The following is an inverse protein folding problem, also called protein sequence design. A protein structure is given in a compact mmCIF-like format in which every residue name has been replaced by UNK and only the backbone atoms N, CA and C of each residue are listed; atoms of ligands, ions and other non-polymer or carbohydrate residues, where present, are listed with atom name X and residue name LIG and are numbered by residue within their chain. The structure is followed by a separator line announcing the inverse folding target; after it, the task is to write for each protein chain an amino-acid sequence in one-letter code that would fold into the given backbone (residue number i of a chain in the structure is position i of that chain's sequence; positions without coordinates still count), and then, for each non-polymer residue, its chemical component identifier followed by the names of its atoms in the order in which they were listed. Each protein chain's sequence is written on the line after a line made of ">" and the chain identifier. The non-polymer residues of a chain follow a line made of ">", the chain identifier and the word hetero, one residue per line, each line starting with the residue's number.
data_IF_418645384167
#
_entry.id   IF_418645384167
#
_cell.length_a   1.000
_cell.length_b   1.000
_cell.length_c   1.000
_cell.angle_alpha   90.00
_cell.angle_beta   90.00
_cell.angle_gamma   90.00
#
_symmetry.space_group_name_H-M   'P 1'
#
loop_
_entity.id
_entity.type
_entity.pdbx_description
1 polymer ?
#
# COMPACT_ATOMS: atom_id res chain seq x y z
N UNK A 1 25.02 50.28 14.27
CA UNK A 1 24.29 49.49 14.56
C UNK A 1 23.15 48.79 14.35
N UNK A 2 22.08 49.77 13.83
CA UNK A 2 20.94 49.22 13.24
C UNK A 2 21.12 48.54 11.77
N UNK A 3 22.11 48.95 10.95
CA UNK A 3 21.93 48.53 9.45
C UNK A 3 22.63 46.77 9.83
N UNK A 4 23.54 46.87 10.72
CA UNK A 4 24.58 45.88 10.93
C UNK A 4 23.53 44.14 11.45
N UNK A 5 22.93 45.11 12.52
CA UNK A 5 21.87 43.83 13.00
C UNK A 5 20.67 43.47 11.89
N UNK A 6 20.18 44.41 10.44
CA UNK A 6 19.48 43.97 9.91
C UNK A 6 20.49 43.26 8.42
N UNK A 7 21.30 43.60 8.51
CA UNK A 7 21.99 42.51 7.41
C UNK A 7 22.40 41.44 7.76
N UNK A 8 22.87 41.29 9.24
CA UNK A 8 23.01 39.67 10.09
C UNK A 8 21.76 38.73 9.35
N UNK A 9 20.17 39.91 10.08
CA UNK A 9 19.25 39.15 9.86
C UNK A 9 18.64 38.48 8.52
N UNK A 10 19.44 39.55 7.79
CA UNK A 10 18.69 39.11 6.29
C UNK A 10 19.70 37.82 5.44
N UNK A 11 20.83 37.90 6.15
CA UNK A 11 22.23 36.94 5.82
C UNK A 11 21.58 35.47 6.63
N UNK A 12 20.85 35.73 7.80
CA UNK A 12 20.78 34.54 8.55
C UNK A 12 19.52 33.58 7.85
N UNK A 13 18.34 34.04 7.52
CA UNK A 13 17.03 33.72 6.29
C UNK A 13 17.56 33.51 4.98
N UNK A 14 18.64 34.05 4.33
CA UNK A 14 18.86 33.34 3.04
C UNK A 14 19.52 31.87 3.19
N UNK A 15 20.30 31.93 4.53
CA UNK A 15 21.42 30.75 5.25
C UNK A 15 20.06 29.41 5.71
N UNK A 16 18.93 29.95 6.16
CA UNK A 16 18.20 28.98 6.55
C UNK A 16 17.38 28.78 5.17
N UNK A 17 17.02 29.70 4.36
CA UNK A 17 16.71 29.74 3.32
C UNK A 17 17.66 28.26 1.93
N UNK A 18 18.59 28.53 2.06
CA UNK A 18 19.58 27.41 1.34
C UNK A 18 19.49 26.29 2.09
N UNK A 19 19.59 26.37 3.35
CA UNK A 19 19.45 25.49 3.78
C UNK A 19 17.90 24.18 3.16
N UNK A 20 17.25 24.60 3.01
CA UNK A 20 15.44 24.06 2.69
C UNK A 20 15.79 23.70 1.01
N UNK A 21 16.68 24.08 0.79
CA UNK A 21 16.56 23.21 -0.82
C UNK A 21 17.75 22.39 -1.46
N UNK A 22 17.82 22.15 -0.36
CA UNK A 22 19.10 20.52 -0.67
C UNK A 22 18.16 19.00 -0.22
N UNK A 23 17.04 19.47 -0.69
CA UNK A 23 15.64 18.26 -0.55
C UNK A 23 15.46 18.07 -2.01
N UNK A 24 16.89 17.11 -2.49
CA UNK A 24 16.62 16.17 -3.83
C UNK A 24 15.82 14.82 -3.27
N UNK A 25 14.74 15.07 -3.93
CA UNK A 25 14.38 13.68 -4.04
C UNK A 25 14.60 12.91 -5.24
N UNK A 26 15.37 11.94 -4.93
CA UNK A 26 16.17 10.93 -5.91
C UNK A 26 15.10 10.16 -6.51
N UNK A 27 14.31 10.44 -7.61
CA UNK A 27 13.16 9.64 -7.64
C UNK A 27 13.86 8.40 -8.44
N UNK A 28 13.16 7.51 -8.78
CA UNK A 28 13.89 6.02 -8.97
C UNK A 28 13.22 5.90 -10.52
N UNK A 29 14.56 6.09 -10.71
CA UNK A 29 14.40 5.50 -12.65
C UNK A 29 14.13 4.26 -12.79
N UNK A 30 13.18 4.52 -13.82
CA UNK A 30 12.59 2.35 -14.17
C UNK A 30 14.07 2.51 -15.53
N UNK A 31 14.76 1.69 -15.29
CA UNK A 31 16.00 1.41 -16.34
C UNK A 31 15.36 0.39 -17.87
N UNK A 32 15.95 1.21 -18.69
CA UNK A 32 14.98 0.93 -19.76
C UNK A 32 15.21 -1.00 -20.26
N UNK A 33 13.78 -1.05 -21.03
CA UNK A 33 13.49 -2.15 -21.09
C UNK A 33 14.36 -3.43 -22.32
N UNK A 34 15.49 -4.23 -21.55
CA UNK A 34 15.97 -4.92 -21.77
C UNK A 34 15.81 -5.66 -23.19
N UNK A 35 17.01 -6.09 -24.10
CA UNK A 35 16.59 -6.33 -25.31
C UNK A 35 16.04 -7.64 -25.51
N UNK A 36 16.88 -8.39 -24.14
CA UNK A 36 16.59 -9.73 -24.16
C UNK A 36 15.56 -10.05 -23.09
N UNK A 37 14.17 -10.50 -23.54
CA UNK A 37 13.05 -10.11 -22.14
C UNK A 37 13.25 -11.43 -21.47
N UNK A 38 13.38 -11.75 -20.58
CA UNK A 38 13.37 -12.71 -19.40
C UNK A 38 11.75 -12.48 -18.42
N UNK A 39 11.76 -13.51 -17.61
CA UNK A 39 10.56 -13.56 -16.60
C UNK A 39 11.09 -13.25 -15.35
N UNK A 40 12.49 -13.15 -14.62
CA UNK A 40 12.97 -12.80 -13.39
C UNK A 40 14.28 -12.19 -13.67
N UNK A 41 14.45 -10.79 -13.17
CA UNK A 41 15.12 -9.90 -12.96
C UNK A 41 15.37 -9.35 -11.70
N UNK A 42 16.72 -10.08 -11.35
CA UNK A 42 16.98 -9.77 -9.87
C UNK A 42 18.11 -8.83 -9.75
N UNK A 43 17.96 -7.32 -9.73
CA UNK A 43 18.98 -6.34 -9.29
C UNK A 43 19.20 -6.45 -8.09
N UNK A 44 18.59 -6.64 -6.84
CA UNK A 44 18.59 -6.77 -5.75
C UNK A 44 19.84 -7.87 -5.51
N UNK A 45 20.04 -8.65 -6.15
CA UNK A 45 21.19 -10.36 -6.04
C UNK A 45 20.40 -10.82 -4.95
N UNK A 46 19.10 -11.12 -4.47
CA UNK A 46 18.52 -11.84 -3.44
C UNK A 46 18.25 -13.86 -3.90
N UNK A 47 18.52 -13.71 -4.94
CA UNK A 47 18.67 -14.70 -5.23
C UNK A 47 19.89 -15.85 -5.64
N UNK A 48 20.11 -16.85 -5.50
CA UNK A 48 20.98 -17.35 -5.78
C UNK A 48 21.11 -17.41 -7.59
N UNK A 49 22.43 -18.26 -8.52
CA UNK A 49 21.78 -18.30 -9.80
C UNK A 49 21.45 -19.14 -10.61
N UNK A 50 21.40 -20.40 -9.13
CA UNK A 50 20.42 -21.59 -9.30
C UNK A 50 18.80 -21.54 -9.20
N UNK A 51 18.58 -20.70 -8.16
CA UNK A 51 17.24 -20.06 -7.97
C UNK A 51 16.65 -19.32 -8.80
N UNK A 52 17.62 -18.16 -9.30
CA UNK A 52 16.77 -17.41 -9.94
C UNK A 52 16.85 -18.39 -11.80
N UNK A 53 17.45 -19.13 -12.05
CA UNK A 53 17.24 -19.98 -13.02
C UNK A 53 16.14 -21.17 -13.13
N UNK A 54 15.89 -21.62 -12.29
CA UNK A 54 14.48 -22.15 -11.82
C UNK A 54 13.18 -21.99 -11.93
N UNK A 55 13.29 -20.08 -11.16
CA UNK A 55 12.31 -19.53 -10.91
C UNK A 55 11.92 -19.35 -12.16
N UNK A 56 12.68 -18.26 -13.13
CA UNK A 56 12.54 -18.12 -14.88
C UNK A 56 12.21 -19.04 -15.26
N UNK A 57 12.85 -20.28 -15.25
CA UNK A 57 12.14 -21.93 -16.20
C UNK A 57 10.82 -21.96 -16.44
N UNK A 58 10.30 -21.72 -14.94
CA UNK A 58 8.63 -21.98 -14.23
C UNK A 58 8.30 -21.16 -14.27
N UNK A 59 8.69 -19.76 -14.70
CA UNK A 59 7.16 -18.59 -15.53
C UNK A 59 7.76 -18.40 -16.58
N UNK A 60 8.40 -18.72 -17.04
CA UNK A 60 8.16 -18.72 -18.83
C UNK A 60 7.25 -20.04 -19.71
N UNK A 61 7.74 -21.44 -18.72
CA UNK A 61 6.73 -22.63 -19.19
C UNK A 61 5.31 -22.07 -18.91
N UNK A 62 5.17 -21.62 -17.80
CA UNK A 62 3.99 -20.84 -17.22
C UNK A 62 3.07 -20.39 -18.61
N UNK A 63 3.85 -18.90 -19.17
CA UNK A 63 3.87 -18.08 -19.83
C UNK A 63 3.79 -18.82 -21.32
N UNK A 64 4.34 -19.65 -21.79
CA UNK A 64 4.27 -20.97 -22.94
C UNK A 64 3.18 -20.80 -22.64
N UNK A 65 2.47 -21.73 -21.33
CA UNK A 65 1.27 -22.59 -21.82
C UNK A 65 0.01 -21.82 -21.98
N UNK A 66 0.08 -20.79 -21.03
CA UNK A 66 -1.45 -19.85 -20.56
C UNK A 66 -1.65 -18.69 -21.55
N UNK A 67 -0.58 -18.03 -22.10
CA UNK A 67 -0.13 -16.84 -22.38
C UNK A 67 -0.42 -15.64 -21.22
N UNK A 68 -0.10 -16.06 -19.98
CA UNK A 68 -0.36 -14.98 -19.11
C UNK A 68 1.17 -14.93 -18.51
N UNK A 69 1.65 -13.61 -18.95
CA UNK A 69 3.11 -13.27 -18.52
C UNK A 69 3.31 -12.61 -17.04
N UNK A 70 4.10 -13.27 -16.19
CA UNK A 70 4.63 -13.17 -14.82
C UNK A 70 5.72 -12.55 -14.93
N UNK A 71 6.02 -11.67 -14.32
CA UNK A 71 7.65 -10.85 -14.21
C UNK A 71 7.96 -11.03 -13.30
N UNK A 72 9.15 -11.03 -12.56
CA UNK A 72 9.56 -10.98 -11.26
C UNK A 72 10.73 -9.74 -11.20
N UNK A 73 10.69 -8.83 -10.65
CA UNK A 73 11.89 -7.63 -10.53
C UNK A 73 12.09 -7.73 -9.04
N UNK A 74 13.47 -7.88 -8.51
CA UNK A 74 13.62 -7.65 -7.42
C UNK A 74 14.30 -6.24 -7.34
N UNK A 75 14.89 -5.44 -6.81
CA UNK A 75 15.70 -3.97 -6.47
C UNK A 75 16.11 -3.51 -4.92
N UNK A 76 17.25 -2.98 -4.99
CA UNK A 76 18.19 -3.00 -3.99
C UNK A 76 17.09 -2.11 -2.50
N UNK A 77 16.57 -0.66 -3.15
CA UNK A 77 16.12 0.20 -3.03
C UNK A 77 14.69 0.95 -3.72
N UNK A 78 14.06 1.38 -3.22
CA UNK A 78 12.61 2.48 -3.65
C UNK A 78 12.94 3.30 -4.04
N UNK A 79 14.08 4.52 -3.47
CA UNK A 79 14.68 5.47 -3.52
C UNK A 79 13.75 6.48 -2.54
N UNK A 80 12.33 6.29 -2.04
CA UNK A 80 11.56 6.95 -1.03
C UNK A 80 10.35 6.91 -2.06
N UNK A 81 10.46 5.80 -3.48
CA UNK A 81 9.48 6.30 -3.82
C UNK A 81 8.08 5.39 -3.18
N UNK A 82 6.86 5.09 -3.72
CA UNK A 82 5.52 4.22 -3.49
C UNK A 82 5.90 3.03 -4.06
N UNK A 83 5.31 1.87 -3.67
CA UNK A 83 6.15 0.49 -4.24
C UNK A 83 4.46 0.58 -4.95
N UNK A 84 3.61 0.58 -4.78
CA UNK A 84 2.09 0.66 -5.41
C UNK A 84 2.06 1.20 -6.22
N UNK A 85 2.84 2.45 -6.74
CA UNK A 85 2.98 3.28 -8.05
C UNK A 85 3.80 2.78 -8.69
N UNK A 86 4.96 2.02 -7.93
CA UNK A 86 6.20 1.81 -8.88
C UNK A 86 5.79 1.13 -9.58
N UNK A 87 5.40 -0.03 -9.03
CA UNK A 87 5.47 -1.32 -9.75
C UNK A 87 4.21 -1.44 -10.48
N UNK A 88 2.89 -0.87 -11.04
CA UNK A 88 2.35 -0.67 -12.25
C UNK A 88 3.28 0.52 -13.43
N UNK A 89 3.55 1.23 -12.91
CA UNK A 89 4.38 2.28 -14.13
C UNK A 89 5.29 1.39 -14.81
N UNK A 90 6.34 0.54 -14.00
CA UNK A 90 7.22 0.04 -14.42
C UNK A 90 6.44 -1.50 -15.17
N UNK A 91 5.50 -2.34 -14.73
CA UNK A 91 4.66 -3.25 -15.99
C UNK A 91 4.33 -1.94 -17.63
N UNK A 92 4.04 -1.31 -17.00
CA UNK A 92 3.47 -0.52 -18.14
C UNK A 92 4.34 0.05 -19.12
N UNK A 93 5.69 0.69 -18.37
CA UNK A 93 7.09 0.91 -19.23
C UNK A 93 7.48 0.08 -19.93
N UNK A 94 7.36 -1.31 -19.45
CA UNK A 94 8.45 -2.50 -20.09
C UNK A 94 7.02 -2.99 -21.16
N UNK A 95 5.71 -2.84 -20.97
CA UNK A 95 4.99 -3.21 -21.95
C UNK A 95 4.69 -4.74 -21.21
N UNK A 96 4.61 -4.82 -20.11
CA UNK A 96 4.54 -6.66 -19.53
C UNK A 96 3.18 -6.87 -20.04
N UNK A 97 2.67 -7.92 -20.24
CA UNK A 97 1.47 -8.97 -20.93
C UNK A 97 1.04 -8.68 -22.14
N UNK A 98 1.68 -7.98 -22.82
CA UNK A 98 1.59 -8.38 -24.24
C UNK A 98 0.45 -7.06 -25.07
N UNK A 99 -0.05 -7.15 -25.59
CA UNK A 99 -1.13 -6.02 -26.30
C UNK A 99 -2.04 -5.62 -25.69
N UNK A 100 -2.36 -4.39 -25.53
CA UNK A 100 -3.06 -3.91 -25.18
C UNK A 100 -5.10 -4.69 -24.68
N UNK A 101 -4.84 -4.92 -26.12
CA UNK A 101 -6.32 -6.34 -26.60
C UNK A 101 -6.08 -6.99 -25.37
N UNK A 102 -5.10 -7.56 -24.48
CA UNK A 102 -4.79 -8.57 -23.80
C UNK A 102 -4.65 -8.95 -22.33
N UNK A 103 -3.85 -7.70 -22.42
CA UNK A 103 -3.24 -7.31 -20.85
C UNK A 103 -3.21 -8.51 -19.97
N UNK A 104 -2.29 -9.48 -20.19
CA UNK A 104 -2.52 -10.82 -19.59
C UNK A 104 -1.06 -10.55 -18.69
N UNK A 105 -0.74 -9.46 -18.26
CA UNK A 105 0.98 -9.57 -17.52
C UNK A 105 0.47 -9.28 -15.89
N UNK A 106 1.39 -9.89 -15.35
CA UNK A 106 1.71 -9.60 -13.88
C UNK A 106 2.78 -9.21 -13.46
N UNK A 107 3.16 -8.26 -12.49
CA UNK A 107 4.67 -7.67 -12.04
C UNK A 107 4.52 -7.85 -10.35
N UNK A 108 5.29 -8.73 -10.27
CA UNK A 108 5.79 -8.71 -8.68
C UNK A 108 7.23 -7.97 -8.52
N UNK A 109 7.19 -7.10 -7.88
CA UNK A 109 8.28 -5.95 -7.71
C UNK A 109 8.34 -6.19 -6.02
N UNK A 110 9.91 -6.24 -5.85
CA UNK A 110 10.50 -6.56 -4.46
C UNK A 110 11.27 -5.47 -4.31
N UNK A 111 11.36 -4.87 -3.05
CA UNK A 111 12.48 -4.12 -2.94
C UNK A 111 12.58 -4.59 -1.16
N UNK A 112 14.30 -5.08 -1.46
CA UNK A 112 14.89 -5.34 -0.48
C UNK A 112 15.46 -4.47 0.58
N UNK A 113 15.86 -3.56 0.54
CA UNK A 113 15.92 -2.43 1.83
C UNK A 113 14.97 -2.26 2.90
N UNK A 114 13.78 -1.68 1.98
CA UNK A 114 12.59 -1.36 2.55
C UNK A 114 11.59 -2.58 3.21
N UNK A 115 12.17 -3.64 2.59
CA UNK A 115 11.46 -5.32 2.72
C UNK A 115 9.67 -5.32 2.51
N UNK A 116 9.45 -4.77 1.23
CA UNK A 116 8.52 -4.48 0.39
C UNK A 116 8.55 -5.18 -0.66
N UNK A 117 6.81 -5.93 -0.82
CA UNK A 117 6.36 -6.85 -2.03
C UNK A 117 5.29 -6.25 -2.28
N UNK A 118 5.05 -6.47 -3.85
CA UNK A 118 3.74 -5.84 -4.37
C UNK A 118 3.49 -6.59 -5.71
N UNK A 119 2.73 -7.01 -5.35
CA UNK A 119 1.74 -8.18 -6.91
C UNK A 119 0.72 -6.50 -7.99
N UNK A 120 1.15 -6.57 -8.84
CA UNK A 120 0.20 -5.58 -9.99
C UNK A 120 0.07 -6.54 -11.34
N UNK A 121 -1.06 -6.41 -11.29
CA UNK A 121 -1.93 -7.09 -12.52
C UNK A 121 -1.82 -6.09 -13.68
N UNK A 122 -2.05 -6.59 -14.58
CA UNK A 122 -2.45 -5.78 -15.51
C UNK A 122 -3.70 -6.05 -16.12
N UNK A 123 -4.58 -5.00 -16.97
CA UNK A 123 -5.80 -5.04 -16.86
C UNK A 123 -6.95 -5.70 -17.07
N UNK A 124 -6.27 -6.88 -18.05
CA UNK A 124 -6.63 -8.48 -18.47
C UNK A 124 -7.10 -9.32 -16.84
N UNK A 125 -6.30 -9.30 -16.47
CA UNK A 125 -6.33 -10.12 -15.41
C UNK A 125 -7.26 -9.87 -13.85
N UNK A 126 -7.20 -8.34 -13.63
CA UNK A 126 -7.95 -7.53 -12.20
C UNK A 126 -9.31 -8.41 -12.14
N UNK A 127 -9.93 -9.05 -12.27
CA UNK A 127 -11.31 -9.76 -12.66
C UNK A 127 -10.69 -11.33 -11.63
N UNK A 128 -9.56 -11.51 -12.18
CA UNK A 128 -8.90 -12.70 -11.21
C UNK A 128 -8.19 -12.69 -10.21
N UNK A 129 -7.32 -11.75 -10.18
CA UNK A 129 -6.54 -11.24 -9.41
C UNK A 129 -6.99 -9.96 -8.35
N UNK A 130 -7.50 -9.90 -7.85
CA UNK A 130 -8.15 -8.56 -7.83
C UNK A 130 -6.93 -8.27 -5.84
N UNK A 131 -7.10 -7.26 -5.92
CA UNK A 131 -6.11 -7.01 -4.52
C UNK A 131 -6.13 -7.42 -3.12
N UNK A 132 -7.96 -8.16 -2.76
CA UNK A 132 -8.24 -8.91 -1.96
C UNK A 132 -6.89 -10.27 -2.06
N UNK A 133 -7.38 -10.81 -2.87
CA UNK A 133 -6.54 -12.16 -3.80
C UNK A 133 -5.46 -12.09 -3.39
N UNK A 134 -4.29 -11.14 -4.20
CA UNK A 134 -3.30 -11.07 -4.34
C UNK A 134 -2.46 -10.71 -2.73
N UNK A 135 -3.80 -9.51 -1.65
CA UNK A 135 -3.12 -9.33 -0.53
C UNK A 135 -2.59 -10.49 0.19
N UNK A 136 -3.33 -11.30 -0.16
CA UNK A 136 -3.73 -12.70 0.70
C UNK A 136 -2.45 -13.80 0.91
N UNK A 137 -1.91 -13.32 -0.57
CA UNK A 137 -1.28 -14.66 -1.37
C UNK A 137 0.27 -13.67 -0.87
N UNK A 138 0.11 -12.75 -0.86
CA UNK A 138 1.25 -11.85 -0.45
C UNK A 138 1.67 -12.24 1.52
N UNK A 139 0.61 -12.36 2.05
CA UNK A 139 0.95 -12.08 3.56
C UNK A 139 0.99 -13.33 4.19
N UNK A 140 -0.16 -14.31 3.53
CA UNK A 140 -0.14 -16.05 3.98
C UNK A 140 0.89 -16.74 3.74
N UNK A 141 1.31 -16.42 2.18
CA UNK A 141 2.02 -17.48 1.47
C UNK A 141 3.61 -17.04 1.30
N UNK A 142 3.72 -15.79 0.49
CA UNK A 142 5.16 -15.03 0.52
C UNK A 142 5.91 -14.56 1.53
N UNK A 143 5.37 -13.78 2.30
CA UNK A 143 6.17 -13.21 3.59
C UNK A 143 6.50 -13.78 4.90
N UNK A 144 5.57 -15.44 4.95
CA UNK A 144 6.46 -16.09 5.95
C UNK A 144 7.55 -16.83 5.06
N UNK A 145 7.67 -16.83 4.08
CA UNK A 145 9.04 -17.74 3.46
C UNK A 145 9.82 -16.68 3.88
N UNK A 146 9.90 -15.52 3.01
CA UNK A 146 10.88 -13.99 3.59
C UNK A 146 11.38 -14.05 4.70
N UNK A 147 10.13 -13.76 6.24
CA UNK A 147 10.28 -13.97 7.16
C UNK A 147 11.56 -15.26 7.37
N UNK A 148 11.30 -16.67 7.13
CA UNK A 148 11.97 -17.55 7.07
C UNK A 148 13.67 -17.69 6.31
N UNK A 149 13.33 -16.32 5.77
CA UNK A 149 15.05 -16.20 5.09
C UNK A 149 15.31 -16.26 4.04
N UNK A 150 13.97 -17.00 2.99
CA UNK A 150 14.37 -17.31 1.99
C UNK A 150 13.18 -16.87 0.97
N UNK A 151 13.90 -16.09 0.39
CA UNK A 151 13.57 -14.83 -1.09
C UNK A 151 12.91 -15.55 -2.02
N UNK A 152 13.65 -17.02 -2.63
CA UNK A 152 13.06 -18.03 -3.29
C UNK A 152 11.79 -18.86 -3.22
N UNK A 153 11.68 -18.80 -1.94
CA UNK A 153 10.96 -20.10 -1.38
C UNK A 153 9.80 -19.09 -1.52
N UNK A 154 9.67 -18.25 -1.26
CA UNK A 154 8.20 -17.14 -0.99
C UNK A 154 7.78 -16.45 -2.68
N UNK A 155 8.86 -16.41 -3.60
CA UNK A 155 8.68 -16.11 -4.85
C UNK A 155 8.25 -17.53 -5.45
N UNK A 156 8.39 -18.33 -5.48
CA UNK A 156 8.44 -19.67 -6.22
C UNK A 156 6.49 -20.10 -5.74
N UNK A 157 6.80 -20.05 -4.14
CA UNK A 157 5.60 -20.39 -3.71
C UNK A 157 4.27 -19.54 -4.59
N UNK A 158 4.65 -18.06 -4.61
CA UNK A 158 3.71 -17.44 -4.80
C UNK A 158 3.60 -17.26 -6.13
N UNK A 159 4.24 -17.77 -6.59
CA UNK A 159 3.99 -17.83 -8.83
C UNK A 159 3.24 -19.36 -8.18
N UNK A 160 3.20 -20.31 -7.73
CA UNK A 160 2.36 -21.59 -8.01
C UNK A 160 0.90 -20.95 -7.40
N UNK A 161 1.03 -20.30 -6.20
CA UNK A 161 -0.47 -19.90 -5.77
C UNK A 161 -1.18 -18.58 -6.75
N UNK A 162 -0.30 -17.96 -7.86
CA UNK A 162 -1.27 -17.30 -8.94
C UNK A 162 -1.54 -18.21 -9.83
N UNK A 163 -0.64 -19.01 -10.28
CA UNK A 163 -1.12 -19.65 -11.27
C UNK A 163 -2.26 -20.72 -11.04
N UNK A 164 -2.47 -20.74 -9.74
CA UNK A 164 -4.09 -21.34 -9.09
C UNK A 164 -4.85 -20.72 -9.37
N UNK A 165 -4.73 -19.34 -8.72
CA UNK A 165 -5.82 -18.14 -9.00
C UNK A 165 -6.33 -18.28 -10.37
N UNK A 166 -5.22 -18.19 -11.66
CA UNK A 166 -5.68 -17.99 -13.05
C UNK A 166 -6.03 -19.25 -13.49
N UNK A 167 -6.14 -20.27 -12.99
CA UNK A 167 -6.50 -21.75 -13.22
C UNK A 167 -7.99 -22.00 -12.74
N UNK A 168 -8.30 -21.11 -12.09
CA UNK A 168 -9.48 -20.77 -10.60
C UNK A 168 -9.97 -21.85 -9.85
N UNK A 169 -8.62 -22.20 -9.30
CA UNK A 169 -8.46 -23.03 -8.42
C UNK A 169 -7.97 -22.85 -7.00
N UNK A 170 -7.31 -21.63 -6.79
CA UNK A 170 -7.09 -21.21 -5.36
C UNK A 170 -8.21 -20.78 -4.63
N UNK A 171 -8.60 -21.50 -3.70
CA UNK A 171 -9.38 -21.31 -2.39
C UNK A 171 -8.17 -20.75 -1.29
N UNK A 172 -8.58 -18.77 -1.34
CA UNK A 172 -8.35 -18.38 0.20
C UNK A 172 -9.03 -19.21 0.97
N UNK A 173 -7.89 -18.81 2.37
CA UNK A 173 -7.76 -19.22 3.54
C UNK A 173 -8.25 -17.81 4.04
N UNK A 174 -8.99 -17.39 4.18
CA UNK A 174 -9.58 -15.89 5.18
C UNK A 174 -9.13 -16.62 6.98
N UNK A 175 -7.96 -16.37 6.81
CA UNK A 175 -7.12 -16.05 7.97
C UNK A 175 -8.17 -15.31 8.85
N UNK A 176 -8.89 -15.38 10.10
CA UNK A 176 -9.76 -14.90 10.91
C UNK A 176 -8.65 -14.01 11.51
N UNK A 177 -8.26 -12.54 10.99
CA UNK A 177 -7.28 -11.68 12.49
C UNK A 177 -8.26 -11.82 13.75
N UNK A 178 -7.58 -12.69 14.50
CA UNK A 178 -8.48 -12.31 15.89
C UNK A 178 -8.24 -11.06 16.15
N UNK A 179 -9.75 -10.26 16.53
CA UNK A 179 -9.68 -9.28 16.31
C UNK A 179 -8.85 -8.79 17.62
N UNK A 180 -8.49 -8.22 18.37
CA UNK A 180 -7.65 -8.01 19.80
C UNK A 180 -8.69 -7.29 19.93
N UNK A 181 -9.00 -8.00 20.79
CA UNK A 181 -10.12 -7.06 21.77
C UNK A 181 -9.52 -6.06 22.90
N UNK A 182 -9.77 -4.73 22.22
CA UNK A 182 -9.22 -4.00 22.68
C UNK A 182 -9.72 -3.75 24.24
N UNK A 183 -9.14 -3.87 25.12
CA UNK A 183 -10.08 -4.08 26.75
C UNK A 183 -10.76 -2.48 26.69
N UNK A 184 -11.83 -2.50 26.42
CA UNK A 184 -12.44 -1.40 26.69
C UNK A 184 -12.40 -1.08 28.08
N UNK A 185 -12.78 -1.83 28.64
CA UNK A 185 -12.49 -1.78 30.22
C UNK A 185 -11.94 -0.36 31.02
N UNK A 186 -10.40 -0.52 30.88
CA UNK A 186 -9.53 0.51 31.43
C UNK A 186 -9.93 2.07 30.48
N UNK A 187 -10.22 2.56 29.05
CA UNK A 187 -11.12 3.36 28.56
C UNK A 187 -12.16 4.08 29.62
N UNK A 188 -13.24 3.02 29.90
CA UNK A 188 -14.38 3.54 30.80
C UNK A 188 -13.89 3.49 32.00
N UNK A 189 -13.20 2.77 32.33
CA UNK A 189 -12.18 3.20 33.92
C UNK A 189 -11.81 4.95 33.95
N UNK A 190 -10.85 5.02 32.75
CA UNK A 190 -10.50 6.66 32.53
C UNK A 190 -11.04 7.65 32.39
N UNK A 191 -12.56 7.31 31.82
CA UNK A 191 -13.39 8.22 31.63
C UNK A 191 -14.55 8.57 32.98
N UNK A 192 -14.22 7.34 33.72
CA UNK A 192 -15.33 7.31 35.04
C UNK A 192 -14.38 8.36 35.90
N UNK A 193 -13.30 7.99 35.79
CA UNK A 193 -12.08 8.90 37.01
C UNK A 193 -12.18 10.31 36.40
N UNK A 194 -12.11 11.02 35.32
CA UNK A 194 -12.13 12.09 34.36
C UNK A 194 -13.92 12.88 34.72
N UNK A 195 -14.53 11.93 34.65
CA UNK A 195 -16.18 12.55 35.21
C UNK A 195 -16.32 12.95 36.52
N UNK A 196 -15.63 11.66 37.08
CA UNK A 196 -15.41 11.76 39.32
C UNK A 196 -14.72 13.23 39.55
N UNK A 197 -13.51 13.65 39.05
CA UNK A 197 -12.64 14.40 38.71
C UNK A 197 -13.60 16.15 38.56
N UNK A 198 -14.20 16.17 37.19
CA UNK A 198 -14.96 17.05 36.99
C UNK A 198 -15.96 17.47 37.82
N UNK A 199 -16.57 16.39 38.68
CA UNK A 199 -17.72 16.28 39.29
C UNK A 199 -17.57 17.14 40.87
N UNK A 200 -15.97 16.51 41.31
CA UNK A 200 -15.60 17.56 42.41
C UNK A 200 -14.95 18.64 42.43
N UNK A 201 -14.89 19.20 41.05
CA UNK A 201 -14.33 20.46 40.98
C UNK A 201 -15.09 21.28 40.65
N UNK A 202 -16.88 21.47 41.19
CA UNK A 202 -17.76 22.12 41.45
C UNK A 202 -18.61 21.61 42.40
N UNK A 203 -17.52 21.92 43.49
CA UNK A 203 -17.86 22.66 45.24
C UNK A 203 -17.09 24.00 45.69
N UNK A 204 -17.43 25.45 44.84
CA UNK A 204 -17.49 26.15 46.30
C UNK A 204 -17.95 27.18 44.92
N UNK A 205 -18.97 28.35 45.45
CA UNK A 205 -19.09 29.80 44.69
C UNK A 205 -20.85 29.41 44.50
N UNK A 206 -21.80 29.78 45.32
CA UNK A 206 -23.05 30.30 45.67
C UNK A 206 -23.30 31.30 44.61
N UNK A 207 -24.81 31.04 44.09
CA UNK A 207 -25.47 32.48 44.21
C UNK A 207 -26.00 32.56 43.15
N UNK A 208 -27.55 32.21 42.43
CA UNK A 208 -28.46 32.54 42.31
C UNK A 208 -28.43 33.48 40.39
N UNK A 209 -29.11 32.69 39.98
CA UNK A 209 -29.39 33.82 38.55
C UNK A 209 -30.24 32.83 37.24
N UNK A 210 -31.32 32.49 37.56
CA UNK A 210 -32.09 32.87 36.55
C UNK A 210 -32.13 32.62 34.59
N UNK A 211 -32.60 31.65 33.89
CA UNK A 211 -33.11 31.76 32.75
C UNK A 211 -31.95 31.49 31.84
N UNK A 212 -32.61 30.62 30.61
CA UNK A 212 -32.32 30.01 29.44
C UNK A 212 -31.82 29.23 28.98
N UNK A 213 -32.80 28.19 28.96
CA UNK A 213 -32.66 27.06 28.32
C UNK A 213 -32.23 26.95 26.83
N UNK A 214 -30.88 26.67 26.64
CA UNK A 214 -29.97 26.09 25.76
C UNK A 214 -29.56 24.97 25.52
N UNK A 215 -29.59 24.03 24.62
CA UNK A 215 -29.12 22.67 24.78
C UNK A 215 -27.66 22.47 25.22
N UNK A 216 -27.26 22.21 26.58
CA UNK A 216 -25.87 21.92 27.25
C UNK A 216 -25.40 20.89 25.16
N UNK A 217 -23.82 21.29 25.48
CA UNK A 217 -22.75 20.39 24.63
C UNK A 217 -22.66 18.80 25.06
N UNK A 218 -23.32 18.28 25.75
CA UNK A 218 -23.51 17.15 26.33
C UNK A 218 -24.60 16.90 25.49
N UNK A 219 -25.86 17.27 25.88
CA UNK A 219 -27.39 17.40 25.16
C UNK A 219 -26.95 16.99 23.20
N UNK A 220 -26.29 17.86 22.51
CA UNK A 220 -26.16 18.04 21.21
C UNK A 220 -25.25 16.36 21.33
N UNK A 221 -24.34 16.20 22.07
CA UNK A 221 -23.39 15.15 21.54
C UNK A 221 -23.79 13.98 21.42
N UNK A 222 -25.02 13.87 22.50
CA UNK A 222 -25.69 12.58 23.13
C UNK A 222 -26.61 12.50 21.57
N UNK A 223 -27.97 13.60 21.17
CA UNK A 223 -28.04 13.73 20.63
C UNK A 223 -28.37 12.99 18.76
N UNK A 224 -26.95 13.65 18.81
CA UNK A 224 -26.09 13.27 17.22
C UNK A 224 -25.83 12.02 17.77
N UNK A 225 -25.22 10.96 18.18
CA UNK A 225 -24.56 9.83 18.44
C UNK A 225 -26.78 8.80 18.20
N UNK A 226 -27.44 9.23 18.57
CA UNK A 226 -28.49 8.89 19.01
C UNK A 226 -29.49 8.31 17.17
N UNK A 227 -28.90 9.46 16.35
CA UNK A 227 -29.81 9.20 14.96
C UNK A 227 -28.80 8.95 14.13
N UNK A 228 -28.07 8.21 14.67
CA UNK A 228 -27.41 7.58 12.94
C UNK A 228 -27.60 5.59 13.62
N UNK A 229 -28.31 5.51 13.85
CA UNK A 229 -28.80 3.78 13.86
C UNK A 229 -30.16 3.76 13.64
N UNK A 230 -30.49 3.06 12.15
CA UNK A 230 -31.44 2.33 12.18
C UNK A 230 -32.31 2.43 11.70
N UNK A 231 -32.98 2.09 10.53
CA UNK A 231 -33.98 1.62 9.80
C UNK A 231 -34.61 2.46 8.56
N UNK A 232 -34.02 1.42 7.32
CA UNK A 232 -35.37 1.58 6.41
C UNK A 232 -34.83 1.42 4.91
N UNK A 233 -34.97 1.21 4.36
CA UNK A 233 -35.52 0.77 2.52
C UNK A 233 -35.50 1.97 1.67
N UNK A 234 -34.95 1.26 0.83
CA UNK A 234 -35.41 2.14 -0.55
C UNK A 234 -34.84 3.12 -1.18
N UNK A 235 -34.46 2.46 -2.79
CA UNK A 235 -34.29 3.03 -3.77
C UNK A 235 -33.68 4.44 -4.27
N UNK A 236 -32.97 3.44 -4.92
CA UNK A 236 -32.49 5.10 -6.15
C UNK A 236 -31.89 6.48 -5.83
N UNK A 237 -30.78 6.67 -6.63
CA UNK A 237 -29.78 7.98 -6.93
C UNK A 237 -28.68 7.82 -7.14
N UNK A 238 -28.39 7.81 -8.41
CA UNK A 238 -27.44 7.62 -9.09
C UNK A 238 -26.10 8.90 -8.65
N UNK A 239 -24.91 8.38 -8.01
CA UNK A 239 -24.20 10.05 -8.59
C UNK A 239 -22.94 9.35 -9.85
N UNK A 240 -23.33 10.27 -10.68
CA UNK A 240 -22.56 10.18 -11.66
C UNK A 240 -21.29 10.60 -11.17
N UNK A 241 -20.01 10.36 -10.95
CA UNK A 241 -18.80 10.08 -10.98
C UNK A 241 -18.33 11.24 -11.74
N UNK A 242 -17.94 11.99 -12.18
CA UNK A 242 -17.10 13.33 -13.20
C UNK A 242 -16.05 12.29 -13.20
N UNK A 243 -15.83 12.34 -14.56
CA UNK A 243 -14.81 11.88 -15.26
C UNK A 243 -13.95 13.16 -15.51
N UNK A 244 -12.83 13.19 -15.20
CA UNK A 244 -11.55 14.19 -15.03
C UNK A 244 -10.69 13.48 -15.72
N UNK A 245 -11.25 14.15 -17.45
CA UNK A 245 -9.96 13.75 -18.37
C UNK A 245 -8.63 13.62 -18.19
N UNK A 246 -8.40 13.10 -17.87
CA UNK A 246 -5.85 12.77 -17.79
C UNK A 246 -5.95 13.04 -18.80
N UNK A 247 -4.76 13.89 -19.10
CA UNK A 247 -4.66 14.27 -20.78
C UNK A 247 -3.81 12.86 -21.03
N UNK A 248 -4.26 11.99 -22.34
CA UNK A 248 -3.49 11.01 -23.12
C UNK A 248 -2.25 11.48 -23.23
N UNK A 249 -1.19 10.64 -22.90
CA UNK A 249 0.44 10.66 -23.28
C UNK A 249 0.14 9.69 -24.79
N UNK A 250 -0.14 10.30 -25.86
CA UNK A 250 0.33 9.56 -27.37
C UNK A 250 1.93 9.22 -27.45
N UNK A 251 1.62 7.79 -27.52
CA UNK A 251 3.01 7.71 -27.80
C UNK A 251 2.71 5.58 -27.86
N UNK A 252 2.83 5.39 -29.23
CA UNK A 252 2.61 3.82 -29.63
C UNK A 252 3.87 3.19 -29.34
N UNK A 253 2.97 2.51 -27.93
CA UNK A 253 4.08 1.15 -28.05
C UNK A 253 2.98 0.02 -27.36
N UNK A 254 2.37 -1.05 -27.98
CA UNK A 254 1.78 -2.07 -28.29
C UNK A 254 2.16 -2.13 -26.71
N UNK A 255 1.89 -1.37 -25.96
CA UNK A 255 1.81 -2.37 -24.62
C UNK A 255 0.55 -2.41 -23.46
N UNK A 256 0.27 -3.61 -22.75
CA UNK A 256 -0.71 -3.47 -21.68
C UNK A 256 -0.69 -2.54 -20.92
N UNK A 257 -1.67 -2.64 -20.63
CA UNK A 257 -1.66 -1.37 -18.85
C UNK A 257 -1.58 -1.66 -17.93
N UNK A 258 -1.18 -1.16 -16.66
CA UNK A 258 -1.76 -1.71 -15.46
C UNK A 258 -2.04 -0.55 -14.79
N UNK A 259 -3.73 -1.40 -14.33
CA UNK A 259 -4.38 -0.35 -13.23
C UNK A 259 -3.39 -0.15 -12.01
N UNK A 260 -3.73 0.92 -11.36
CA UNK A 260 -3.24 1.39 -10.01
C UNK A 260 -3.98 -0.05 -8.90
N UNK A 261 -4.43 -1.06 -9.70
CA UNK A 261 -5.05 -2.03 -8.59
C UNK A 261 -3.48 -2.97 -8.71
N UNK A 262 -3.34 -3.20 -7.41
CA UNK A 262 -2.53 -4.14 -7.17
C UNK A 262 -2.26 -4.37 -5.63
N UNK A 263 -1.72 -5.70 -4.90
CA UNK A 263 -1.73 -5.42 -3.33
C UNK A 263 0.32 -5.86 -2.83
N UNK A 264 0.36 -5.55 -1.82
CA UNK A 264 1.28 -5.98 -1.20
C UNK A 264 1.51 -5.84 0.14
N UNK A 265 2.79 -6.17 0.70
CA UNK A 265 2.94 -6.06 1.62
C UNK A 265 4.30 -5.64 2.29
N UNK A 266 4.71 -5.67 3.48
CA UNK A 266 5.90 -5.13 4.43
C UNK A 266 6.23 -6.86 5.09
N UNK A 267 7.48 -7.07 6.00
CA UNK A 267 7.93 -7.35 6.63
C UNK A 267 8.94 -7.40 7.57
N UNK A 268 9.19 -7.60 8.93
CA UNK A 268 9.72 -6.96 9.92
C UNK A 268 10.66 -8.76 10.25
N UNK A 269 12.12 -8.50 10.02
CA UNK A 269 13.05 -9.77 10.85
C UNK A 269 12.62 -9.38 12.10
N UNK A 270 12.39 -10.54 13.22
CA UNK A 270 12.06 -10.49 14.54
C UNK A 270 13.11 -10.92 15.10
N UNK A 271 13.61 -9.72 15.65
CA UNK A 271 15.34 -9.77 16.28
C UNK A 271 15.59 -10.87 16.80
N UNK A 272 15.07 -11.87 17.13
CA UNK A 272 15.26 -12.99 17.83
C UNK A 272 16.46 -14.30 16.75
N UNK A 273 17.18 -13.98 15.61
CA UNK A 273 18.24 -14.75 14.99
C UNK A 273 19.53 -13.90 15.03
N UNK A 274 19.56 -12.52 15.92
CA UNK A 274 20.48 -12.21 15.76
C UNK A 274 21.58 -12.64 17.17
N UNK A 275 21.44 -13.27 17.60
CA UNK A 275 22.22 -13.85 18.60
C UNK A 275 23.48 -14.88 17.93
#
# INVERSE_FOLDING_TARGET
>A
MLLQKKITSIFLKLLVCFLFTQISFAQFTIPEKPDFQTSVYDYANVLSATEKAQLEEKLIRYSDSTSTQIVVITIESLKGEDIGILTPKWGQTWGIGGSAKNDNGVLILLAKAERKIWISPGYGLEDRLTAGIGGEITRNIIIPEFKAGSYYKGLDKGADALFDVFKGKYKGERKQTKEKNFPILPIIIIVVIILVLISRNKKDGGNSGNSGGGPSLLDVIILSSLGRGGFGGGDSGGFGGGSSGGGGFGGGFGGGGFSGGGSGGGWEISSQFLT
#
